data_IF_998937939670
#
_entry.id   IF_998937939670
#
_cell.length_a   1.000
_cell.length_b   1.000
_cell.length_c   1.000
_cell.angle_alpha   90.00
_cell.angle_beta   90.00
_cell.angle_gamma   90.00
#
_symmetry.space_group_name_H-M   'P 1'
#
loop_
_entity.id
_entity.type
_entity.pdbx_description
1 polymer ?
#
# COMPACT_ATOMS: atom_id res chain seq x y z
N UNK A 1 -40.95 -17.23 30.80
CA UNK A 1 -40.68 -15.93 30.06
C UNK A 1 -39.55 -15.90 29.59
N UNK A 2 -38.99 -16.10 28.83
CA UNK A 2 -37.03 -15.42 27.86
C UNK A 2 -37.98 -14.74 27.34
N UNK A 3 -36.97 -13.66 27.33
CA UNK A 3 -36.46 -12.43 26.51
C UNK A 3 -35.92 -12.61 25.57
N UNK A 4 -35.70 -13.14 24.38
CA UNK A 4 -34.49 -12.86 23.35
C UNK A 4 -34.66 -11.86 23.18
N UNK A 5 -33.04 -11.37 23.53
CA UNK A 5 -32.59 -9.85 23.24
C UNK A 5 -31.95 -10.36 22.00
N UNK A 6 -32.76 -9.33 20.75
CA UNK A 6 -32.26 -9.01 19.80
C UNK A 6 -31.22 -8.61 19.17
N UNK A 7 -29.62 -9.09 19.43
CA UNK A 7 -28.34 -8.53 18.97
C UNK A 7 -28.64 -8.42 17.72
N UNK A 8 -29.06 -6.57 17.23
CA UNK A 8 -29.24 -6.27 16.14
C UNK A 8 -27.79 -6.53 15.54
N UNK A 9 -27.42 -6.85 14.36
CA UNK A 9 -26.77 -6.90 13.99
C UNK A 9 -26.56 -6.10 12.74
N UNK A 10 -25.78 -5.10 13.39
CA UNK A 10 -25.15 -3.56 12.58
C UNK A 10 -24.62 -4.16 11.69
N UNK A 11 -25.80 -4.09 10.17
CA UNK A 11 -24.92 -4.33 8.75
C UNK A 11 -24.09 -2.74 8.41
N UNK A 12 -22.49 -2.99 8.92
CA UNK A 12 -21.55 -2.11 8.38
C UNK A 12 -21.78 -2.20 6.99
N UNK A 13 -22.13 -1.46 6.31
CA UNK A 13 -21.90 -1.74 4.48
C UNK A 13 -20.43 -1.61 4.64
N UNK A 14 -19.58 -2.73 4.52
CA UNK A 14 -17.82 -2.78 4.37
C UNK A 14 -17.92 -1.79 2.71
N UNK A 15 -17.38 -0.96 2.60
CA UNK A 15 -17.25 -0.78 1.41
C UNK A 15 -16.20 -1.79 0.80
N UNK A 16 -15.90 -2.60 -0.26
CA UNK A 16 -15.32 -3.52 -1.31
C UNK A 16 -14.69 -2.83 -2.65
N UNK A 17 -13.19 -2.56 -2.36
CA UNK A 17 -12.62 -2.08 -3.34
C UNK A 17 -12.36 -3.33 -4.06
N UNK A 18 -12.78 -2.88 -5.46
CA UNK A 18 -11.59 -4.00 -6.65
C UNK A 18 -10.59 -4.03 -6.22
N UNK A 19 -10.14 -5.01 -6.46
CA UNK A 19 -8.29 -5.38 -6.44
C UNK A 19 -8.20 -6.14 -8.44
N UNK A 20 -7.31 -5.69 -8.92
CA UNK A 20 -6.86 -6.13 -9.87
C UNK A 20 -5.18 -5.96 -10.45
N UNK A 21 -5.00 -7.35 -10.56
CA UNK A 21 -3.53 -8.20 -10.84
C UNK A 21 -2.79 -7.37 -11.80
N UNK A 22 -1.30 -6.37 -11.34
CA UNK A 22 -0.88 -5.83 -12.16
C UNK A 22 0.08 -6.86 -12.91
N UNK A 23 -0.48 -6.77 -14.27
CA UNK A 23 0.51 -7.48 -15.61
C UNK A 23 1.06 -6.93 -16.01
N UNK A 24 2.61 -7.67 -16.95
CA UNK A 24 3.72 -6.73 -17.87
C UNK A 24 3.07 -6.36 -19.53
N UNK A 25 1.78 -5.85 -19.45
CA UNK A 25 0.85 -4.95 -20.17
C UNK A 25 0.93 -3.96 -20.20
N UNK A 26 0.92 -2.74 -21.80
CA UNK A 26 1.27 -2.06 -22.03
C UNK A 26 0.40 -0.86 -21.06
N UNK A 27 -0.90 -1.24 -21.28
CA UNK A 27 -1.71 -0.48 -20.57
C UNK A 27 -1.51 -0.40 -19.09
N UNK A 28 -1.35 -1.41 -18.15
CA UNK A 28 -1.26 -1.10 -17.15
C UNK A 28 0.47 -0.71 -16.96
N UNK A 29 1.51 -0.67 -18.11
CA UNK A 29 2.41 -0.12 -18.10
C UNK A 29 2.32 1.04 -17.69
N UNK A 30 1.73 1.81 -18.86
CA UNK A 30 1.17 3.32 -18.89
C UNK A 30 0.62 3.73 -18.19
N UNK A 31 -0.67 3.46 -16.98
CA UNK A 31 -1.28 3.78 -15.97
C UNK A 31 -0.70 3.66 -14.62
N UNK A 32 0.62 2.70 -14.47
CA UNK A 32 1.30 2.92 -13.61
C UNK A 32 2.55 4.23 -13.77
N UNK A 33 2.96 4.42 -14.89
CA UNK A 33 4.07 5.29 -15.00
C UNK A 33 3.07 6.40 -14.95
N UNK A 34 2.11 6.65 -15.79
CA UNK A 34 0.99 8.22 -14.82
C UNK A 34 0.72 8.58 -13.63
N UNK A 35 0.86 7.39 -12.84
CA UNK A 35 0.42 7.41 -11.54
C UNK A 35 1.59 7.70 -10.73
N UNK A 36 3.12 7.53 -11.06
CA UNK A 36 3.99 7.60 -10.46
C UNK A 36 4.42 9.14 -11.16
N UNK A 37 3.97 9.46 -11.61
CA UNK A 37 4.42 11.67 -12.24
C UNK A 37 3.66 12.09 -11.10
N UNK A 38 2.32 11.66 -10.23
CA UNK A 38 2.07 12.28 -10.18
C UNK A 38 2.02 12.15 -8.33
N UNK A 39 3.07 11.04 -7.98
CA UNK A 39 3.31 10.75 -6.78
C UNK A 39 4.02 12.02 -5.97
N UNK A 40 3.65 12.46 -4.92
CA UNK A 40 4.04 13.59 -4.02
C UNK A 40 5.21 13.02 -3.25
N UNK A 41 5.88 11.67 -2.68
CA UNK A 41 6.28 11.61 -1.93
C UNK A 41 6.74 10.08 -2.12
N UNK A 42 8.42 9.69 -2.35
CA UNK A 42 8.89 9.04 -2.40
C UNK A 42 9.52 8.63 -1.11
N UNK A 43 9.99 6.92 -0.95
CA UNK A 43 10.62 6.48 -0.50
C UNK A 43 11.83 5.95 -0.64
N UNK A 44 12.22 5.32 -1.68
CA UNK A 44 12.76 4.76 -2.63
C UNK A 44 13.70 5.74 -3.64
N UNK A 45 13.05 6.44 -4.34
CA UNK A 45 13.49 7.33 -5.82
C UNK A 45 12.99 8.50 -5.57
N UNK A 46 13.91 9.71 -5.49
CA UNK A 46 13.28 10.87 -5.68
C UNK A 46 13.32 10.98 -7.14
N UNK A 47 13.54 10.74 -7.48
CA UNK A 47 13.62 10.74 -9.42
C UNK A 47 12.84 9.98 -9.71
N UNK A 48 12.00 10.88 -10.80
CA UNK A 48 11.12 9.63 -12.12
C UNK A 48 11.90 8.86 -13.10
N UNK A 49 12.12 7.41 -12.90
CA UNK A 49 12.69 6.98 -13.64
C UNK A 49 12.31 6.78 -15.38
N UNK A 50 13.15 6.73 -16.18
CA UNK A 50 12.78 6.89 -17.30
C UNK A 50 11.58 5.60 -17.91
N UNK A 51 10.96 5.73 -18.56
CA UNK A 51 9.77 5.16 -19.31
C UNK A 51 10.47 3.56 -19.51
N UNK A 52 11.25 3.42 -20.01
CA UNK A 52 12.48 2.22 -20.24
C UNK A 52 12.43 1.32 -19.08
N UNK A 53 13.19 1.87 -18.01
CA UNK A 53 13.24 1.24 -16.76
C UNK A 53 12.34 1.05 -15.92
N UNK A 54 11.15 2.07 -16.04
CA UNK A 54 9.64 1.39 -15.54
C UNK A 54 9.19 -0.06 -16.37
N UNK A 55 9.30 0.06 -17.06
CA UNK A 55 8.62 -1.08 -18.44
C UNK A 55 9.90 -2.74 -17.86
N UNK A 56 11.18 -2.01 -17.86
CA UNK A 56 11.98 -3.29 -17.44
C UNK A 56 11.63 -3.69 -16.05
N UNK A 57 11.43 -2.85 -15.17
CA UNK A 57 11.00 -3.17 -13.51
C UNK A 57 9.47 -3.42 -13.27
N UNK A 58 8.67 -3.61 -14.38
CA UNK A 58 7.67 -3.95 -14.39
C UNK A 58 7.01 -5.49 -14.54
N UNK A 59 8.01 -5.81 -15.75
CA UNK A 59 8.67 -7.26 -16.10
C UNK A 59 9.39 -7.77 -15.07
N UNK A 60 9.86 -7.47 -14.22
CA UNK A 60 11.04 -7.93 -13.16
C UNK A 60 10.61 -8.03 -11.51
N UNK A 61 9.44 -7.40 -11.39
CA UNK A 61 9.39 -7.05 -10.15
C UNK A 61 9.38 -8.43 -8.89
N UNK A 62 10.10 -7.63 -7.97
CA UNK A 62 10.59 -9.16 -6.78
C UNK A 62 8.89 -9.37 -6.13
N UNK A 63 7.85 -8.39 -6.31
CA UNK A 63 6.71 -8.51 -5.15
C UNK A 63 6.11 -9.48 -5.05
N UNK A 64 5.58 -9.66 -4.06
CA UNK A 64 4.60 -11.23 -3.90
C UNK A 64 3.44 -10.46 -4.43
N UNK A 65 2.68 -9.51 -4.27
CA UNK A 65 1.39 -9.53 -5.05
C UNK A 65 1.92 -7.87 -5.23
N UNK A 66 1.13 -7.16 -6.30
CA UNK A 66 1.07 -5.72 -6.50
C UNK A 66 -0.36 -5.49 -7.75
N UNK A 67 -1.22 -4.82 -7.12
CA UNK A 67 -3.07 -4.63 -7.75
C UNK A 67 -3.04 -3.32 -7.89
N UNK A 68 -3.68 -3.00 -8.99
CA UNK A 68 -4.53 -1.52 -8.93
C UNK A 68 -5.84 -1.82 -7.79
N UNK A 69 -6.33 -0.51 -7.31
CA UNK A 69 -7.35 -0.30 -6.46
C UNK A 69 -8.06 0.61 -7.56
N UNK A 70 -9.69 -0.41 -7.10
CA UNK A 70 -10.66 0.35 -7.85
C UNK A 70 -11.68 0.90 -6.72
N UNK A 71 -12.47 2.17 -6.95
CA UNK A 71 -13.34 2.38 -6.31
C UNK A 71 -14.42 2.65 -7.35
N UNK A 72 -15.44 1.60 -7.34
CA UNK A 72 -16.70 1.28 -8.63
C UNK A 72 -15.71 0.90 -9.31
N UNK A 73 -15.92 1.36 -10.69
CA UNK A 73 -14.97 2.13 -11.94
C UNK A 73 -13.57 2.69 -11.98
N UNK A 74 -13.51 3.51 -10.86
CA UNK A 74 -12.27 4.58 -10.84
C UNK A 74 -11.54 3.73 -10.80
N UNK A 75 -9.73 3.70 -11.62
CA UNK A 75 -8.66 3.12 -10.72
C UNK A 75 -8.55 4.46 -9.45
N UNK A 76 -7.94 4.25 -8.03
CA UNK A 76 -7.86 5.10 -7.17
C UNK A 76 -6.47 5.02 -6.62
N UNK A 77 -5.51 3.72 -7.39
CA UNK A 77 -4.37 3.92 -6.85
C UNK A 77 -3.73 2.36 -7.59
N UNK A 78 -2.82 1.99 -6.67
CA UNK A 78 -2.48 0.75 -6.99
C UNK A 78 -1.79 0.00 -5.05
N UNK A 79 -1.40 -0.58 -4.98
CA UNK A 79 -0.48 -1.64 -3.86
C UNK A 79 0.16 -2.83 -3.86
N UNK A 80 1.28 -2.51 -3.50
CA UNK A 80 2.11 -4.08 -3.36
C UNK A 80 2.16 -5.23 -1.94
N UNK A 81 2.22 -6.30 -1.79
CA UNK A 81 3.27 -7.05 -0.77
C UNK A 81 4.38 -7.20 -0.99
N UNK A 82 5.17 -7.18 -0.40
CA UNK A 82 6.29 -7.49 -0.52
C UNK A 82 6.69 -9.08 0.62
N UNK A 83 8.18 -9.70 0.31
CA UNK A 83 7.89 -11.09 1.07
C UNK A 83 9.10 -10.85 2.33
N UNK A 84 8.76 -9.52 2.88
CA UNK A 84 9.20 -9.44 4.34
C UNK A 84 8.32 -8.54 4.76
N UNK A 85 6.97 -8.96 4.44
CA UNK A 85 5.52 -8.57 4.93
C UNK A 85 5.33 -6.89 4.80
N UNK A 86 6.02 -6.17 4.44
CA UNK A 86 6.13 -4.97 4.16
C UNK A 86 4.88 -4.72 2.85
N UNK A 87 3.64 -3.45 3.01
CA UNK A 87 3.17 -2.94 2.26
C UNK A 87 3.69 -1.54 1.74
N UNK A 88 3.54 -1.27 0.53
CA UNK A 88 3.85 -0.64 -0.26
C UNK A 88 2.55 0.40 -0.71
N UNK A 89 1.93 1.56 -0.73
CA UNK A 89 0.49 2.05 -1.05
C UNK A 89 0.95 3.04 -1.90
N UNK A 90 0.36 3.16 -3.18
CA UNK A 90 0.21 4.80 -3.74
C UNK A 90 -1.17 4.92 -4.46
N UNK A 91 -1.89 5.79 -3.29
CA UNK A 91 -2.98 6.09 -4.11
C UNK A 91 -2.85 7.74 -4.47
N UNK A 92 -3.92 7.82 -5.75
CA UNK A 92 -3.87 9.04 -6.64
C UNK A 92 -4.36 10.35 -5.70
N UNK A 93 -3.94 11.60 -6.17
CA UNK A 93 -4.27 12.73 -5.72
C UNK A 93 -5.80 12.84 -5.12
N UNK A 94 -6.15 12.86 -3.87
CA UNK A 94 -7.86 13.06 -3.66
C UNK A 94 -8.24 11.71 -3.24
N UNK A 95 -7.36 10.86 -3.27
CA UNK A 95 -8.17 9.42 -2.71
C UNK A 95 -7.50 9.04 -1.03
N UNK A 96 -6.42 9.66 -0.63
CA UNK A 96 -5.72 9.56 0.72
C UNK A 96 -6.43 9.22 1.76
N UNK A 97 -7.76 9.32 2.12
CA UNK A 97 -9.03 9.39 2.81
C UNK A 97 -9.29 7.93 2.70
N UNK A 98 -9.47 7.22 1.45
CA UNK A 98 -9.33 5.77 1.08
C UNK A 98 -8.30 4.53 1.94
N UNK A 99 -7.20 4.94 2.38
CA UNK A 99 -6.13 4.18 3.11
C UNK A 99 -6.46 3.38 4.13
N UNK A 100 -7.09 3.78 5.11
CA UNK A 100 -7.56 2.82 6.23
C UNK A 100 -8.83 1.96 5.64
N UNK A 101 -9.81 2.28 4.71
CA UNK A 101 -10.18 1.22 3.94
C UNK A 101 -9.51 0.09 2.74
N UNK A 102 -8.51 0.89 2.32
CA UNK A 102 -7.77 -0.38 1.58
C UNK A 102 -7.24 -1.10 2.47
N UNK A 103 -6.05 -0.75 3.40
CA UNK A 103 -5.65 -1.23 4.20
C UNK A 103 -6.38 -2.52 5.29
N UNK A 104 -7.37 -2.15 5.74
CA UNK A 104 -8.84 -3.20 6.22
C UNK A 104 -8.97 -4.54 5.25
N UNK A 105 -8.98 -4.16 4.04
CA UNK A 105 -9.64 -4.69 3.37
C UNK A 105 -7.93 -6.02 2.74
N UNK A 106 -7.08 -5.11 2.87
CA UNK A 106 -5.71 -5.63 2.95
C UNK A 106 -5.45 -7.25 3.94
N UNK A 107 -5.53 -6.83 4.82
CA UNK A 107 -5.48 -7.38 6.43
C UNK A 107 -6.39 -8.63 6.49
N UNK A 108 -7.57 -8.15 5.41
CA UNK A 108 -8.68 -9.48 5.66
C UNK A 108 -8.35 -10.28 4.59
N UNK A 109 -8.00 -9.70 3.03
CA UNK A 109 -7.91 -10.84 1.76
C UNK A 109 -6.54 -11.01 1.84
N UNK A 110 -5.58 -11.32 2.54
CA UNK A 110 -4.29 -11.74 2.66
C UNK A 110 -3.47 -11.78 4.13
N UNK A 111 -2.55 -13.36 3.84
CA UNK A 111 -2.08 -13.28 5.04
C UNK A 111 -0.56 -12.86 5.24
N UNK A 112 -0.09 -12.82 6.65
CA UNK A 112 1.54 -12.11 6.37
C UNK A 112 2.15 -13.67 6.54
N UNK A 113 3.01 -13.54 5.41
CA UNK A 113 4.09 -14.62 5.49
C UNK A 113 4.74 -14.91 6.91
N UNK A 114 5.27 -15.97 7.43
CA UNK A 114 5.84 -16.75 9.08
C UNK A 114 6.72 -15.61 8.97
N UNK A 115 6.98 -15.27 10.04
CA UNK A 115 7.95 -14.50 10.66
C UNK A 115 9.30 -14.77 10.65
N UNK A 116 10.66 -14.54 10.07
CA UNK A 116 12.01 -14.26 10.20
C UNK A 116 12.52 -13.32 11.52
N UNK A 117 13.48 -13.70 12.06
CA UNK A 117 13.90 -12.82 13.27
C UNK A 117 14.92 -12.34 12.87
N UNK A 118 14.83 -11.09 12.33
CA UNK A 118 15.75 -9.96 11.88
C UNK A 118 15.50 -9.86 10.44
N UNK A 119 14.66 -10.69 9.83
CA UNK A 119 14.20 -10.24 8.36
C UNK A 119 12.98 -10.25 8.21
N UNK A 120 11.82 -10.36 8.68
CA UNK A 120 10.39 -10.12 8.59
C UNK A 120 9.64 -10.06 9.66
N UNK A 121 8.87 -9.30 10.08
CA UNK A 121 8.07 -9.28 11.22
C UNK A 121 6.65 -10.33 10.79
N UNK A 122 6.34 -10.67 11.83
CA UNK A 122 5.00 -11.54 12.44
C UNK A 122 4.13 -10.96 11.61
N UNK A 123 3.59 -9.81 11.52
CA UNK A 123 2.26 -9.22 11.05
C UNK A 123 2.82 -8.37 9.56
N UNK A 124 2.14 -7.57 8.76
CA UNK A 124 2.23 -6.73 7.84
C UNK A 124 2.40 -5.01 8.66
N UNK A 125 3.74 -4.74 7.74
CA UNK A 125 3.59 -3.40 7.93
C UNK A 125 3.82 -2.14 7.24
N UNK A 126 3.63 -0.96 7.18
CA UNK A 126 3.61 -0.04 6.18
C UNK A 126 4.12 0.71 6.08
N UNK A 127 5.12 1.01 5.24
CA UNK A 127 6.23 2.17 4.93
C UNK A 127 5.37 3.38 4.69
N UNK A 128 6.19 4.78 4.96
CA UNK A 128 5.50 5.57 5.25
C UNK A 128 6.56 6.65 5.21
N UNK A 129 7.02 7.29 4.25
CA UNK A 129 7.62 8.73 4.26
C UNK A 129 7.90 9.45 5.28
N UNK A 130 9.33 10.10 5.76
CA UNK A 130 9.12 10.68 7.13
C UNK A 130 8.17 11.78 6.50
N UNK A 131 8.03 12.52 5.94
CA UNK A 131 8.01 14.09 4.98
C UNK A 131 6.26 13.77 4.62
N UNK A 132 5.57 12.91 4.51
CA UNK A 132 4.21 12.37 4.68
C UNK A 132 3.60 12.46 5.90
N UNK A 133 3.22 13.89 6.51
CA UNK A 133 3.03 13.90 7.68
C UNK A 133 1.00 13.73 7.57
N UNK A 134 0.79 13.95 6.65
CA UNK A 134 -1.09 13.19 6.56
C UNK A 134 -0.95 12.18 6.81
N UNK A 135 -0.47 11.30 6.16
CA UNK A 135 -0.71 9.90 6.04
C UNK A 135 -0.08 9.17 7.84
N UNK A 136 0.68 10.44 8.13
CA UNK A 136 1.40 9.51 9.70
C UNK A 136 0.39 9.84 10.66
N UNK A 137 -0.52 11.02 10.51
CA UNK A 137 -1.14 11.53 11.25
C UNK A 137 -2.37 10.47 10.99
N UNK A 138 -2.98 10.42 9.40
CA UNK A 138 -3.93 9.35 9.97
C UNK A 138 -3.59 7.97 10.43
N UNK A 139 -2.52 7.05 10.16
CA UNK A 139 -1.90 6.27 10.90
C UNK A 139 -2.38 5.94 12.08
N UNK A 140 -1.82 7.15 12.78
CA UNK A 140 -2.04 7.34 14.10
C UNK A 140 -3.18 7.47 15.00
N UNK A 141 -4.33 8.40 13.74
CA UNK A 141 -5.45 8.13 14.40
C UNK A 141 -6.24 7.15 13.95
N UNK A 142 -6.11 6.32 13.32
CA UNK A 142 -6.35 4.61 13.55
C UNK A 142 -5.90 3.55 14.27
N UNK A 143 -4.94 3.86 15.16
CA UNK A 143 -4.78 2.79 16.23
C UNK A 143 -3.07 2.77 15.99
N UNK A 144 -2.27 2.82 14.74
CA UNK A 144 -1.32 2.69 14.22
C UNK A 144 -0.37 2.86 15.10
N UNK A 145 1.08 1.98 15.79
CA UNK A 145 2.23 2.85 15.93
C UNK A 145 2.61 2.74 15.43
N UNK A 146 4.09 3.76 14.92
CA UNK A 146 5.31 3.78 14.33
C UNK A 146 6.30 2.87 14.99
N UNK A 147 6.72 2.28 14.22
CA UNK A 147 7.77 1.14 14.75
C UNK A 147 9.48 0.95 14.38
N UNK A 148 9.61 1.90 13.27
CA UNK A 148 10.92 2.43 13.35
C UNK A 148 11.21 3.59 12.41
N UNK A 149 12.41 4.13 12.30
CA UNK A 149 12.76 4.91 11.90
C UNK A 149 14.28 4.91 10.80
N UNK A 150 14.35 4.75 9.59
CA UNK A 150 15.36 4.35 8.77
C UNK A 150 15.68 5.98 8.05
N UNK A 151 17.40 5.81 8.42
CA UNK A 151 18.19 6.76 7.58
C UNK A 151 18.96 6.33 6.14
N UNK A 152 18.96 7.42 5.48
CA UNK A 152 20.27 7.01 4.45
C UNK A 152 21.18 7.46 5.26
N UNK A 153 22.85 6.28 4.98
CA UNK A 153 24.10 6.90 4.89
C UNK A 153 24.38 6.91 4.16
N UNK A 154 25.01 8.15 3.86
CA UNK A 154 25.92 8.89 2.47
C UNK A 154 27.70 8.00 2.77
N UNK A 155 28.42 7.83 2.04
CA UNK A 155 29.97 7.33 2.10
C UNK A 155 30.53 8.67 2.33
N UNK A 156 31.28 8.91 3.11
CA UNK A 156 32.37 10.65 2.75
C UNK A 156 32.76 10.19 1.85
N UNK A 157 33.21 11.36 0.88
CA UNK A 157 33.73 11.67 -0.18
C UNK A 157 35.04 12.21 -0.03
N UNK A 158 36.23 11.24 0.37
CA UNK A 158 37.10 11.05 0.93
C UNK A 158 38.15 11.97 -0.04
#
# INVERSE_FOLDING_TARGET
METSEDKGFCCYNYIRLKLEAIVPKDDHINALYEALKLRKHAISHINLPSFEDHQEFIKKHPYRSWNFVFAATECIGNFYLQNDNSIGVHLLPGYDHMLPVLLKQILHDYEPLPEIKSKRNAGFVLHVPVGDHERRAQMNANGHTPLQITYTLEKEQV
#
